data_IF_797497213517
#
_entry.id   IF_797497213517
#
_cell.length_a   1.000
_cell.length_b   1.000
_cell.length_c   1.000
_cell.angle_alpha   90.00
_cell.angle_beta   90.00
_cell.angle_gamma   90.00
#
_symmetry.space_group_name_H-M   'P 1'
#
loop_
_entity.id
_entity.type
_entity.pdbx_description
1 polymer ?
#
# COMPACT_ATOMS: atom_id res chain seq x y z
N UNK A 1 8.60 -17.52 8.43
CA UNK A 1 7.47 -16.63 8.29
C UNK A 1 7.46 -16.02 9.85
N UNK A 2 8.09 -14.51 9.72
CA UNK A 2 7.53 -13.86 10.86
C UNK A 2 6.46 -13.59 11.37
N UNK A 3 5.29 -13.90 12.81
CA UNK A 3 4.47 -13.67 13.52
C UNK A 3 3.83 -12.24 13.11
N UNK A 4 3.16 -12.15 12.02
CA UNK A 4 2.12 -10.76 11.57
C UNK A 4 1.67 -10.26 12.84
N UNK A 5 1.83 -8.94 13.24
CA UNK A 5 1.39 -8.34 14.43
C UNK A 5 0.51 -7.19 14.83
N UNK A 6 0.27 -6.81 13.34
CA UNK A 6 -0.34 -5.78 13.08
C UNK A 6 -0.68 -5.92 11.51
N UNK A 7 -2.05 -5.57 11.33
CA UNK A 7 -2.39 -5.75 9.84
C UNK A 7 -2.58 -4.17 9.64
N UNK A 8 -2.35 -3.77 8.33
CA UNK A 8 -2.48 -1.99 8.35
C UNK A 8 -3.32 -2.41 6.68
N UNK A 9 -4.70 -1.61 6.66
CA UNK A 9 -5.33 -1.59 5.34
C UNK A 9 -5.66 -0.07 5.24
N UNK A 10 -5.58 0.52 4.31
CA UNK A 10 -5.46 1.11 2.85
C UNK A 10 -6.18 1.45 2.03
N UNK A 11 -7.12 1.82 2.18
CA UNK A 11 -8.73 2.05 1.10
C UNK A 11 -7.72 2.98 0.16
N UNK A 12 -7.73 2.75 -1.06
CA UNK A 12 -7.51 3.72 -2.13
C UNK A 12 -8.81 4.06 -3.22
N UNK A 13 -8.82 5.31 -3.33
CA UNK A 13 -9.39 5.14 -4.36
C UNK A 13 -9.35 6.90 -5.16
N UNK A 14 -9.09 6.42 -6.27
CA UNK A 14 -8.65 8.19 -7.51
C UNK A 14 -7.40 9.10 -6.61
N UNK A 15 -6.15 8.58 -6.04
CA UNK A 15 -5.69 9.31 -5.22
C UNK A 15 -4.93 10.55 -6.09
N UNK A 16 -4.67 11.48 -5.81
CA UNK A 16 -4.58 12.82 -6.27
C UNK A 16 -3.45 13.25 -6.91
N UNK A 17 -2.50 12.19 -6.39
CA UNK A 17 -1.21 12.31 -7.32
C UNK A 17 -0.84 10.65 -7.09
N UNK A 18 0.61 10.36 -8.05
CA UNK A 18 1.20 9.23 -7.48
C UNK A 18 2.70 9.46 -6.29
N UNK A 19 2.99 10.98 -6.26
CA UNK A 19 3.59 11.06 -5.47
C UNK A 19 3.08 11.03 -3.86
N UNK A 20 2.08 11.29 -3.81
CA UNK A 20 1.15 11.43 -2.40
C UNK A 20 0.61 10.12 -1.63
N UNK A 21 0.51 9.08 -2.86
CA UNK A 21 0.34 7.62 -2.51
C UNK A 21 1.85 7.24 -2.03
N UNK A 22 2.30 7.37 -2.54
CA UNK A 22 3.97 6.50 -2.59
C UNK A 22 4.33 7.79 -0.92
N UNK A 23 3.87 8.97 -0.94
CA UNK A 23 4.42 9.35 0.25
C UNK A 23 4.09 8.58 1.51
N UNK A 24 2.48 8.06 1.38
CA UNK A 24 1.38 7.67 2.71
C UNK A 24 2.18 5.73 2.67
N UNK A 25 2.24 5.32 1.53
CA UNK A 25 2.81 4.12 1.18
C UNK A 25 4.35 3.70 2.42
N UNK A 26 5.00 4.63 1.99
CA UNK A 26 6.19 4.89 2.57
C UNK A 26 6.47 5.05 4.13
N UNK A 27 5.61 5.67 4.48
CA UNK A 27 5.27 6.21 5.75
C UNK A 27 4.50 5.09 6.67
N UNK A 28 4.25 4.23 6.30
CA UNK A 28 3.56 2.90 6.88
C UNK A 28 4.78 1.59 6.25
N UNK A 29 5.31 1.64 5.34
CA UNK A 29 6.93 0.94 5.45
C UNK A 29 7.92 0.85 6.61
N UNK A 30 8.33 2.43 6.63
CA UNK A 30 9.46 2.75 7.35
C UNK A 30 9.28 2.85 9.55
N UNK A 31 7.35 2.17 9.77
CA UNK A 31 7.35 2.34 10.89
C UNK A 31 8.35 1.80 11.59
N UNK A 32 8.71 1.99 13.17
CA UNK A 32 9.44 0.84 13.86
C UNK A 32 8.91 -0.91 14.03
N UNK A 33 7.85 -1.31 13.57
CA UNK A 33 7.61 -1.90 13.98
C UNK A 33 7.51 -2.36 12.68
N UNK A 34 8.42 -3.62 12.27
CA UNK A 34 7.86 -4.53 11.09
C UNK A 34 7.31 -5.47 10.99
N UNK A 35 6.87 -6.08 11.91
CA UNK A 35 6.08 -7.26 11.90
C UNK A 35 4.64 -7.46 11.36
N UNK A 36 4.31 -6.38 10.41
CA UNK A 36 3.11 -6.42 9.53
C UNK A 36 2.40 -6.92 8.47
N UNK A 37 1.33 -6.81 8.20
CA UNK A 37 0.84 -6.88 6.59
C UNK A 37 0.57 -5.76 5.88
N UNK A 38 0.88 -4.91 4.88
CA UNK A 38 -0.05 -4.03 4.68
C UNK A 38 -0.58 -4.02 3.29
N UNK A 39 -2.14 -3.86 3.77
CA UNK A 39 -3.66 -4.39 2.60
C UNK A 39 -3.61 -3.28 1.65
N UNK A 40 -3.36 -2.87 0.94
CA UNK A 40 -3.79 -1.61 -0.11
C UNK A 40 -5.32 -1.99 -1.16
N UNK A 41 -6.48 -1.77 -0.59
CA UNK A 41 -7.49 -2.21 -1.37
C UNK A 41 -7.83 -1.22 -2.62
N UNK A 42 -7.95 -0.92 -3.49
CA UNK A 42 -8.08 -0.39 -4.30
C UNK A 42 -9.91 0.13 -4.31
N UNK A 43 -10.51 0.87 -4.06
CA UNK A 43 -11.94 1.00 -4.74
C UNK A 43 -12.89 1.63 -5.94
N UNK A 44 -11.86 0.82 -7.39
CA UNK A 44 -12.71 0.96 -8.46
C UNK A 44 -11.70 2.28 -9.28
N UNK A 45 -10.58 2.55 -8.65
CA UNK A 45 -9.91 3.89 -9.48
C UNK A 45 -10.09 3.79 -11.05
N UNK A 46 -9.62 4.78 -11.41
CA UNK A 46 -9.71 4.74 -12.99
C UNK A 46 -8.39 4.12 -13.15
N UNK A 47 -8.32 3.56 -14.91
CA UNK A 47 -7.63 2.63 -14.91
C UNK A 47 -5.69 3.12 -15.17
N UNK A 48 -5.84 4.30 -15.31
CA UNK A 48 -4.41 5.10 -15.35
C UNK A 48 -3.91 5.34 -13.72
N UNK A 49 -4.63 5.77 -12.74
CA UNK A 49 -4.34 5.36 -10.89
C UNK A 49 -4.23 3.99 -10.79
N UNK A 50 -5.24 2.98 -11.34
CA UNK A 50 -5.45 1.57 -10.60
C UNK A 50 -3.59 0.79 -11.43
N UNK A 51 -2.94 1.12 -12.19
CA UNK A 51 -2.14 1.23 -12.68
C UNK A 51 -1.00 1.37 -11.65
N UNK A 52 -0.68 2.53 -11.43
CA UNK A 52 0.26 2.95 -10.17
C UNK A 52 -0.13 2.13 -9.41
N UNK A 53 -1.12 2.00 -8.35
CA UNK A 53 -1.34 1.42 -7.45
C UNK A 53 -1.00 -0.07 -7.26
N UNK A 54 -0.89 -0.72 -8.74
CA UNK A 54 -0.56 -2.02 -8.78
C UNK A 54 0.98 -2.30 -8.80
N UNK A 55 1.30 -1.02 -9.28
CA UNK A 55 2.90 -0.90 -9.19
C UNK A 55 3.66 -0.89 -8.18
N UNK A 56 2.51 -0.87 -6.39
CA UNK A 56 3.00 -0.28 -5.39
C UNK A 56 3.76 -1.84 -4.56
N UNK A 57 2.95 -2.39 -5.18
CA UNK A 57 3.53 -4.60 -5.03
C UNK A 57 4.81 -4.83 -4.55
N UNK A 58 5.55 -3.60 -6.08
CA UNK A 58 7.03 -3.80 -6.54
C UNK A 58 7.85 -3.18 -4.72
N UNK A 59 7.41 -2.56 -4.30
CA UNK A 59 8.24 -1.51 -3.52
C UNK A 59 8.42 -2.50 -2.03
N UNK A 60 7.76 -3.45 -1.66
CA UNK A 60 8.14 -4.19 -0.23
C UNK A 60 7.25 -5.49 -0.51
N UNK A 61 7.55 -6.48 0.08
CA UNK A 61 6.66 -7.52 0.14
C UNK A 61 6.01 -7.95 0.79
N UNK A 62 5.61 -6.56 2.35
CA UNK A 62 4.89 -6.97 2.92
C UNK A 62 3.40 -6.07 1.89
N UNK A 63 3.54 -5.52 1.05
CA UNK A 63 2.22 -5.01 0.64
C UNK A 63 1.51 -6.13 -0.22
N UNK A 64 0.44 -6.68 0.22
CA UNK A 64 -1.03 -7.20 -0.58
C UNK A 64 -1.79 -6.44 -1.48
N UNK A 65 -2.02 -6.20 -2.34
CA UNK A 65 -3.29 -5.72 -3.20
C UNK A 65 -4.73 -6.42 -2.74
N UNK A 66 -5.33 -6.38 -2.70
CA UNK A 66 -6.51 -6.99 -2.40
C UNK A 66 -8.09 -6.20 -3.30
#
# INVERSE_FOLDING_TARGET
>A
MTDIKVSVIMGVYNPPGREILRQAVESILTQSLTELEFIIYDDGSDEEKAEYIRELRELDKRIVLA
#
